data_IF_299466075664
#
_entry.id   IF_299466075664
#
_cell.length_a   1.000
_cell.length_b   1.000
_cell.length_c   1.000
_cell.angle_alpha   90.00
_cell.angle_beta   90.00
_cell.angle_gamma   90.00
#
_symmetry.space_group_name_H-M   'P 1'
#
loop_
_entity.id
_entity.type
_entity.pdbx_description
1 polymer ?
#
# COMPACT_ATOMS: atom_id res chain seq x y z
N UNK A 1 -23.59 17.65 6.32
CA UNK A 1 -22.93 16.87 7.20
C UNK A 1 -21.62 17.83 7.19
N UNK A 2 -20.71 17.05 8.47
CA UNK A 2 -19.58 17.31 8.97
C UNK A 2 -18.87 16.95 7.79
N UNK A 3 -17.92 17.94 7.39
CA UNK A 3 -16.63 17.32 6.49
C UNK A 3 -17.69 17.14 4.61
N UNK A 4 -18.57 17.48 4.98
CA UNK A 4 -19.35 17.59 3.29
C UNK A 4 -17.72 18.16 2.30
N UNK A 5 -17.72 19.16 2.43
CA UNK A 5 -16.93 20.13 1.67
C UNK A 5 -15.48 19.22 1.34
N UNK A 6 -14.93 18.58 1.95
CA UNK A 6 -13.92 17.65 2.21
C UNK A 6 -13.85 15.78 1.51
N UNK A 7 -15.08 15.86 1.54
CA UNK A 7 -15.80 14.65 1.01
C UNK A 7 -15.67 14.69 -0.88
N UNK A 8 -16.77 16.04 -0.83
CA UNK A 8 -16.58 16.63 -2.37
C UNK A 8 -15.36 16.58 -3.00
N UNK A 9 -14.40 17.20 -2.82
CA UNK A 9 -12.58 17.37 -2.74
C UNK A 9 -12.17 16.38 -2.79
N UNK A 10 -12.04 15.38 -1.97
CA UNK A 10 -11.45 14.48 -2.06
C UNK A 10 -11.89 12.80 -3.15
N UNK A 11 -13.35 13.33 -3.31
CA UNK A 11 -14.07 12.63 -4.38
C UNK A 11 -13.95 13.14 -5.72
N UNK A 12 -13.35 14.42 -5.63
CA UNK A 12 -12.86 15.09 -7.21
C UNK A 12 -11.30 14.78 -7.45
N UNK A 13 -10.64 14.73 -6.88
CA UNK A 13 -9.38 14.60 -6.89
C UNK A 13 -9.43 12.78 -7.14
N UNK A 14 -9.55 12.05 -6.20
CA UNK A 14 -9.74 10.80 -6.75
C UNK A 14 -10.62 10.10 -8.11
N UNK A 15 -11.10 11.33 -8.56
CA UNK A 15 -11.67 11.31 -10.22
C UNK A 15 -10.82 11.72 -11.08
N UNK A 16 -9.99 11.95 -11.07
CA UNK A 16 -9.08 12.36 -11.93
C UNK A 16 -7.74 11.89 -11.82
N UNK A 17 -7.08 10.54 -10.84
CA UNK A 17 -6.60 9.71 -10.96
C UNK A 17 -6.45 8.75 -12.01
N UNK A 18 -5.14 8.27 -12.78
CA UNK A 18 -5.23 7.69 -13.84
C UNK A 18 -5.91 6.08 -13.51
N UNK A 19 -4.74 5.21 -12.68
CA UNK A 19 -4.98 4.22 -12.64
C UNK A 19 -5.59 4.01 -10.87
N UNK A 20 -7.15 4.52 -10.51
CA UNK A 20 -8.09 4.22 -9.59
C UNK A 20 -7.22 2.95 -8.54
N UNK A 21 -7.75 2.17 -9.16
CA UNK A 21 -7.36 0.97 -8.84
C UNK A 21 -6.25 0.55 -7.81
N UNK A 22 -5.18 0.44 -8.49
CA UNK A 22 -4.08 0.61 -8.30
C UNK A 22 -3.82 1.37 -7.14
N UNK A 23 -4.27 2.94 -7.05
CA UNK A 23 -3.86 4.01 -6.42
C UNK A 23 -4.56 3.68 -5.02
N UNK A 24 -6.02 3.40 -5.64
CA UNK A 24 -6.75 2.76 -4.03
C UNK A 24 -6.09 2.01 -3.13
N UNK A 25 -5.33 0.67 -3.56
CA UNK A 25 -4.76 -0.53 -3.19
C UNK A 25 -3.64 0.20 -2.59
N UNK A 26 -2.87 0.78 -2.76
CA UNK A 26 -1.76 1.45 -2.00
C UNK A 26 -1.84 2.72 -1.14
N UNK A 27 -2.77 3.46 -1.37
CA UNK A 27 -3.50 3.49 -0.58
C UNK A 27 -4.04 3.39 1.17
N UNK A 28 -4.60 1.88 0.52
CA UNK A 28 -5.35 0.95 1.86
C UNK A 28 -4.21 0.05 1.95
N UNK A 29 -3.17 0.14 1.85
CA UNK A 29 -1.95 -0.59 2.40
C UNK A 29 -0.97 0.96 3.10
N UNK A 30 -0.88 2.16 2.73
CA UNK A 30 -0.50 3.17 3.76
C UNK A 30 -1.27 3.43 4.63
N UNK A 31 -2.57 3.48 4.78
CA UNK A 31 -3.75 3.57 5.93
C UNK A 31 -3.71 3.09 7.17
N UNK A 32 -3.55 0.61 6.35
CA UNK A 32 -4.38 0.17 7.89
C UNK A 32 -2.67 -0.63 7.99
N UNK A 33 -1.68 -0.29 7.19
CA UNK A 33 -0.09 -0.40 7.40
C UNK A 33 0.40 -0.04 8.57
N UNK A 34 0.45 -0.77 9.81
CA UNK A 34 1.49 -0.40 11.03
C UNK A 34 2.80 -0.42 10.80
N UNK A 35 3.62 -0.77 9.85
CA UNK A 35 4.75 -0.45 9.05
C UNK A 35 5.32 1.20 9.65
N UNK A 36 6.55 1.31 10.23
CA UNK A 36 6.94 2.70 10.85
C UNK A 36 7.65 2.79 9.48
N UNK A 37 8.06 1.66 8.43
CA UNK A 37 8.80 2.45 7.47
C UNK A 37 7.45 2.76 6.25
N UNK A 38 7.30 4.15 5.66
CA UNK A 38 6.39 4.40 4.45
C UNK A 38 6.80 5.20 3.29
N UNK A 39 8.34 4.63 3.16
CA UNK A 39 8.82 5.18 2.23
C UNK A 39 8.37 4.36 0.91
N UNK A 40 7.74 5.03 -0.39
CA UNK A 40 7.55 4.49 -1.68
C UNK A 40 8.56 3.44 -2.22
N UNK A 41 9.43 2.92 -1.53
CA UNK A 41 10.33 1.87 -2.04
C UNK A 41 9.67 0.46 -1.13
N UNK A 42 9.68 0.75 0.34
CA UNK A 42 8.36 -0.25 1.01
C UNK A 42 7.42 -0.76 0.85
N UNK A 43 6.35 0.58 0.14
CA UNK A 43 5.42 0.33 -0.08
C UNK A 43 5.12 -0.71 -1.32
N UNK A 44 6.30 -0.38 -2.22
CA UNK A 44 5.96 -1.19 -3.81
C UNK A 44 6.27 -2.51 -3.30
N UNK A 45 7.52 -2.40 -2.30
CA UNK A 45 7.40 -3.78 -1.81
C UNK A 45 6.50 -4.70 -1.30
N UNK A 46 5.85 -4.26 -0.22
CA UNK A 46 5.00 -5.20 0.82
C UNK A 46 3.78 -5.10 -0.21
N UNK A 47 3.15 -4.40 -1.38
CA UNK A 47 2.09 -4.86 -2.07
C UNK A 47 2.45 -5.32 -3.54
N UNK A 48 3.99 -5.24 -3.72
CA UNK A 48 3.94 -6.10 -5.20
C UNK A 48 4.12 -5.51 -5.98
N UNK A 49 4.59 -3.98 -6.30
CA UNK A 49 4.43 -2.63 -7.45
C UNK A 49 5.85 -3.17 -7.71
N UNK A 50 6.26 -2.48 -9.32
CA UNK A 50 7.35 -2.53 -9.67
C UNK A 50 7.79 -0.77 -9.16
N UNK A 51 9.08 -0.68 -9.38
CA UNK A 51 9.81 0.65 -8.88
C UNK A 51 9.43 1.76 -9.39
N UNK A 52 8.96 2.82 -8.67
CA UNK A 52 9.15 4.07 -9.05
C UNK A 52 7.47 4.25 -9.30
N UNK A 53 6.69 2.76 -9.50
CA UNK A 53 5.12 2.98 -9.23
C UNK A 53 4.08 3.90 -8.15
N UNK A 54 4.45 3.35 -7.09
CA UNK A 54 4.38 4.42 -6.20
C UNK A 54 4.03 6.18 -6.47
N UNK A 55 5.61 6.02 -6.45
CA UNK A 55 5.61 7.77 -6.67
C UNK A 55 4.66 7.92 -7.85
N UNK A 56 4.29 7.34 -9.28
CA UNK A 56 3.46 7.67 -10.05
C UNK A 56 2.15 7.65 -9.80
N UNK A 57 1.54 6.55 -9.31
CA UNK A 57 0.33 6.10 -8.35
C UNK A 57 -0.28 7.19 -7.01
N UNK A 58 1.12 8.39 -6.84
CA UNK A 58 0.70 9.05 -5.80
C UNK A 58 0.46 10.55 -6.63
N UNK A 59 1.33 10.66 -7.80
CA UNK A 59 1.55 12.17 -8.39
C UNK A 59 0.50 13.24 -8.25
N UNK A 60 -1.10 12.43 -8.80
CA UNK A 60 -2.31 12.71 -9.40
C UNK A 60 -3.14 13.23 -8.14
N UNK A 61 -2.21 12.84 -7.07
CA UNK A 61 -3.01 13.34 -5.20
C UNK A 61 -2.04 14.17 -4.98
N UNK A 62 -1.04 15.35 -5.09
CA UNK A 62 -0.02 16.03 -4.62
C UNK A 62 -0.45 16.79 -3.87
N UNK A 63 -2.02 16.93 -3.98
CA UNK A 63 -2.57 18.18 -2.64
C UNK A 63 -3.38 17.32 -1.91
N UNK A 64 -3.29 16.15 -1.73
CA UNK A 64 -3.18 15.53 0.12
C UNK A 64 -2.42 14.31 -0.04
N UNK A 65 -1.44 14.39 -0.25
CA UNK A 65 -0.22 13.21 -0.22
C UNK A 65 0.99 13.98 -0.82
N UNK A 66 2.08 13.75 0.02
CA UNK A 66 3.01 14.35 -0.60
C UNK A 66 4.07 13.17 -0.19
N UNK A 67 4.75 13.18 -1.05
CA UNK A 67 6.33 12.14 -0.87
C UNK A 67 7.44 12.91 -0.96
N UNK A 68 7.78 13.16 0.52
CA UNK A 68 9.29 14.12 0.33
C UNK A 68 10.73 13.21 -0.34
N UNK A 69 11.77 14.25 -0.28
CA UNK A 69 12.90 14.23 -0.95
C UNK A 69 14.05 12.57 -0.57
N UNK A 70 13.36 12.31 0.66
CA UNK A 70 14.02 11.03 1.05
C UNK A 70 12.56 9.81 1.00
N UNK A 71 11.76 9.74 0.09
CA UNK A 71 10.93 9.10 -0.73
C UNK A 71 9.81 8.58 0.40
N UNK A 72 9.94 9.23 1.56
CA UNK A 72 8.78 9.04 2.83
C UNK A 72 7.62 9.73 2.02
N UNK A 73 6.27 9.15 2.07
CA UNK A 73 4.64 9.32 2.15
C UNK A 73 4.21 9.49 3.33
N UNK A 74 3.44 10.79 2.99
CA UNK A 74 2.87 11.17 4.47
C UNK A 74 1.34 12.23 3.48
N UNK A 75 0.05 11.68 4.39
CA UNK A 75 -0.96 12.18 4.13
C UNK A 75 -1.28 13.70 5.00
N UNK A 76 -1.61 14.23 4.07
CA UNK A 76 -1.84 15.68 4.20
C UNK A 76 -2.62 16.07 5.46
N UNK A 77 -3.80 15.29 5.12
CA UNK A 77 -5.21 15.64 5.68
C UNK A 77 -5.82 14.11 6.69
N UNK A 78 -5.64 14.89 7.78
CA UNK A 78 -6.33 13.66 8.73
C UNK A 78 -7.51 12.59 8.99
N UNK A 79 -8.35 13.33 8.49
CA UNK A 79 -9.69 12.62 7.87
C UNK A 79 -9.98 11.82 6.32
N UNK A 80 -8.41 11.84 5.68
CA UNK A 80 -8.92 11.27 4.44
C UNK A 80 -8.97 9.61 4.32
N UNK A 81 -8.37 8.99 5.64
CA UNK A 81 -8.49 7.91 6.21
C UNK A 81 -9.45 7.61 6.42
N UNK A 82 -10.14 8.26 7.47
CA UNK A 82 -11.79 8.38 7.82
C UNK A 82 -12.81 8.28 6.51
N UNK A 83 -12.37 8.75 5.62
CA UNK A 83 -13.27 9.06 4.34
C UNK A 83 -12.83 7.51 3.20
N UNK A 84 -12.15 7.59 3.09
CA UNK A 84 -11.19 6.29 2.22
C UNK A 84 -12.43 5.03 2.60
N UNK A 85 -11.92 5.09 4.52
CA UNK A 85 -12.66 3.38 4.80
C UNK A 85 -13.81 3.76 5.46
N UNK A 86 -14.93 4.95 5.19
CA UNK A 86 -16.36 4.71 5.27
C UNK A 86 -17.26 4.76 3.86
N UNK A 87 -17.68 3.70 3.05
CA UNK A 87 -18.57 3.11 2.49
C UNK A 87 -19.68 3.99 2.01
N UNK A 88 -20.32 5.03 2.79
CA UNK A 88 -21.25 5.60 2.89
C UNK A 88 -20.82 7.11 2.54
N UNK A 89 -19.20 7.50 2.70
CA UNK A 89 -18.82 8.77 2.48
C UNK A 89 -18.24 8.48 0.80
N UNK A 90 -17.30 7.55 0.48
CA UNK A 90 -16.34 7.18 -0.05
C UNK A 90 -17.08 6.89 -1.39
N UNK A 91 -17.65 5.74 -1.17
CA UNK A 91 -18.63 5.00 -2.17
C UNK A 91 -17.88 4.19 -3.20
N UNK A 92 -17.92 4.87 -4.49
CA UNK A 92 -17.07 4.23 -5.25
C UNK A 92 -15.17 4.07 -5.10
N UNK A 93 -15.03 5.13 -4.63
CA UNK A 93 -13.20 4.85 -3.48
C UNK A 93 -13.32 4.29 -2.61
N UNK A 94 -14.44 3.38 -1.81
CA UNK A 94 -14.75 3.28 -0.46
C UNK A 94 -12.88 1.87 -0.18
N UNK A 95 -11.80 1.99 0.68
CA UNK A 95 -11.40 0.72 0.43
C UNK A 95 -12.08 0.07 1.65
N UNK A 96 -11.68 -1.45 1.67
CA UNK A 96 -12.49 -2.41 2.36
C UNK A 96 -11.28 -3.19 2.82
N UNK A 97 -11.11 -2.77 4.24
CA UNK A 97 -9.97 -3.37 5.07
C UNK A 97 -10.02 -4.67 4.88
N UNK A 98 -10.67 -5.43 5.22
CA UNK A 98 -10.90 -6.95 4.91
C UNK A 98 -10.58 -7.41 3.90
N UNK A 99 -10.55 -6.73 2.51
CA UNK A 99 -9.74 -7.03 1.52
C UNK A 99 -8.56 -6.66 1.22
N UNK A 100 -8.00 -5.60 1.77
CA UNK A 100 -6.38 -5.44 2.26
C UNK A 100 -5.90 -6.22 3.13
N UNK A 101 -6.27 -6.52 4.23
CA UNK A 101 -5.74 -7.29 4.92
C UNK A 101 -5.36 -8.93 4.54
N UNK A 102 -6.63 -9.12 3.61
CA UNK A 102 -6.22 -10.40 3.23
C UNK A 102 -5.42 -10.55 2.07
N UNK A 103 -5.26 -9.86 1.48
CA UNK A 103 -3.98 -9.44 0.62
C UNK A 103 -2.68 -9.57 1.11
N UNK A 104 -2.84 -8.35 1.90
CA UNK A 104 -1.19 -8.55 2.83
C UNK A 104 -0.72 -9.54 3.21
N UNK A 105 -1.94 -10.28 3.81
CA UNK A 105 -1.64 -11.52 4.62
C UNK A 105 -1.29 -12.70 3.64
N UNK A 106 -1.93 -12.23 2.33
CA UNK A 106 -1.29 -13.49 1.64
C UNK A 106 -0.16 -13.19 0.63
N UNK A 107 0.53 -12.31 0.58
CA UNK A 107 1.35 -11.23 0.52
C UNK A 107 3.01 -11.76 0.90
N UNK A 108 2.35 -11.66 2.50
CA UNK A 108 3.52 -12.34 3.37
C UNK A 108 3.57 -13.74 4.00
N UNK A 109 2.28 -14.28 3.91
CA UNK A 109 2.93 -15.87 3.87
C UNK A 109 3.89 -16.26 2.52
N UNK A 110 3.24 -15.87 1.47
CA UNK A 110 3.91 -16.28 0.31
C UNK A 110 5.37 -15.89 0.59
N UNK A 111 5.61 -14.55 0.87
CA UNK A 111 7.62 -14.55 1.25
C UNK A 111 7.60 -14.75 2.47
N UNK A 112 6.87 -15.28 3.53
CA UNK A 112 7.41 -16.38 4.67
C UNK A 112 7.75 -17.94 4.33
N UNK A 113 6.70 -18.41 3.39
CA UNK A 113 7.06 -19.56 2.35
C UNK A 113 8.43 -19.66 1.58
N UNK A 114 8.31 -18.36 1.24
CA UNK A 114 9.63 -18.28 -0.36
C UNK A 114 10.90 -18.12 0.41
N UNK A 115 10.56 -17.71 1.67
CA UNK A 115 12.01 -17.52 2.29
C UNK A 115 12.40 -18.75 3.25
N UNK A 116 11.69 -19.57 3.83
CA UNK A 116 11.53 -20.79 4.52
C UNK A 116 12.49 -21.70 3.56
N UNK A 117 12.05 -21.61 2.53
CA UNK A 117 11.70 -22.99 1.47
C UNK A 117 13.64 -22.73 0.53
N UNK A 118 13.56 -21.44 0.94
CA UNK A 118 15.04 -20.84 0.58
C UNK A 118 16.45 -21.53 1.10
N UNK A 119 16.20 -21.20 3.03
CA UNK A 119 16.64 -21.83 3.95
C UNK A 119 16.95 -22.87 4.05
N UNK A 120 15.59 -23.94 3.79
CA UNK A 120 15.54 -25.43 4.15
C UNK A 120 16.60 -26.11 2.73
N UNK A 121 16.52 -25.20 1.39
CA UNK A 121 17.42 -25.52 0.38
C UNK A 121 18.91 -25.39 0.31
N UNK A 122 19.20 -24.19 1.16
CA UNK A 122 21.11 -24.36 1.30
C UNK A 122 21.23 -25.29 2.63
N UNK A 123 20.83 -24.94 3.84
CA UNK A 123 20.92 -26.53 4.65
C UNK A 123 21.00 -27.44 3.93
N UNK A 124 20.24 -28.38 3.27
CA UNK A 124 20.21 -29.42 2.48
C UNK A 124 21.69 -29.32 1.50
N UNK A 125 22.04 -28.13 0.67
CA UNK A 125 22.91 -28.55 0.13
C UNK A 125 24.07 -28.29 0.27
N UNK A 126 24.31 -27.54 1.64
CA UNK A 126 25.53 -27.95 2.73
C UNK A 126 25.57 -28.96 3.31
N UNK A 127 24.17 -29.56 3.64
CA UNK A 127 24.62 -31.20 4.52
C UNK A 127 25.57 -32.05 3.02
N UNK A 128 24.63 -31.92 2.20
CA UNK A 128 25.30 -32.86 0.89
C UNK A 128 26.86 -32.47 0.52
N UNK A 129 27.16 -31.60 0.55
CA UNK A 129 28.80 -30.95 0.38
C UNK A 129 29.57 -31.09 1.13
N UNK A 130 29.03 -31.13 2.62
CA UNK A 130 30.18 -31.98 3.69
C UNK A 130 30.33 -33.36 3.83
N UNK A 131 29.69 -34.02 3.31
CA UNK A 131 29.37 -35.53 3.45
C UNK A 131 30.37 -36.28 1.88
N UNK A 132 30.77 -35.40 0.91
CA UNK A 132 31.42 -35.62 0.36
C UNK A 132 32.88 -35.04 0.40
#
# INVERSE_FOLDING_TARGET
MPFAELDALYSDILSRVEDINATLRLLGAIILSKARDKSTEFMEELILLDEGDATRLLADLSSIIVVNEQSNIRVLHASLGDFLLDLARSKEFHINPTAIFSELSHIALHRIARLGWLHIREYSEYFLASVI
#
